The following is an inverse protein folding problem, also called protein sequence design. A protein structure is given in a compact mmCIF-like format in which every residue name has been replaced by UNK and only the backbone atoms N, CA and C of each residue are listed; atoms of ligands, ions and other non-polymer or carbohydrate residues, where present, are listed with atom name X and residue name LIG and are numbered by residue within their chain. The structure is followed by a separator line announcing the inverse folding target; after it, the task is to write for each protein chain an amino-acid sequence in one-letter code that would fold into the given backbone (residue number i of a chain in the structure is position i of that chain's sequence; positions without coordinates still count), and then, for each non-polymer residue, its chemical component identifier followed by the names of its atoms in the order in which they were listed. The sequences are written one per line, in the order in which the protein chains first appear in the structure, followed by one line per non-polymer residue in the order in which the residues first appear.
data_IF_941841361899
#
_entry.id   IF_941841361899
#
_cell.length_a   1.000
_cell.length_b   1.000
_cell.length_c   1.000
_cell.angle_alpha   90.00
_cell.angle_beta   90.00
_cell.angle_gamma   90.00
#
_symmetry.space_group_name_H-M   'P 1'
#
loop_
_entity.id
_entity.type
_entity.pdbx_description
1 polymer ?
#
# COMPACT_ATOMS: atom_id res chain seq x y z
N UNK A 1 0.17 -21.90 13.27
CA UNK A 1 -0.56 -20.56 13.01
C UNK A 1 -1.45 -20.12 12.62
N UNK A 2 -3.05 -20.15 13.46
CA UNK A 2 -3.91 -19.74 12.21
C UNK A 2 -4.17 -17.41 12.02
N UNK A 3 -3.44 -17.44 10.66
CA UNK A 3 -4.32 -15.96 10.24
C UNK A 3 -5.52 -15.84 10.10
N UNK A 4 -5.19 -14.41 10.55
CA UNK A 4 -6.74 -14.08 10.63
C UNK A 4 -7.06 -13.33 9.51
N UNK A 5 -6.91 -13.55 8.43
CA UNK A 5 -7.11 -13.13 6.76
C UNK A 5 -6.30 -13.50 5.60
N UNK A 6 -6.47 -14.15 4.45
CA UNK A 6 -5.75 -14.14 3.38
C UNK A 6 -5.75 -13.37 2.20
N UNK A 7 -5.24 -11.99 1.95
CA UNK A 7 -6.05 -10.61 1.17
C UNK A 7 -4.78 -11.45 0.17
N UNK A 8 -5.84 -10.95 -1.20
CA UNK A 8 -5.12 -11.13 -2.63
C UNK A 8 -6.01 -10.31 -3.60
N UNK A 9 -5.35 -10.32 -4.70
CA UNK A 9 -5.63 -9.57 -5.73
C UNK A 9 -7.21 -10.23 -5.73
N UNK A 10 -8.22 -9.85 -6.40
CA UNK A 10 -9.66 -9.47 -7.03
C UNK A 10 -9.54 -10.59 -8.14
N UNK A 11 -8.38 -11.11 -8.44
CA UNK A 11 -8.55 -11.90 -10.06
C UNK A 11 -9.24 -13.55 -9.07
N UNK A 12 -10.63 -13.76 -10.37
CA UNK A 12 -10.94 -15.15 -9.60
C UNK A 12 -10.58 -16.70 -10.17
N UNK A 13 -9.88 -16.33 -11.04
CA UNK A 13 -9.03 -17.66 -11.39
C UNK A 13 -7.67 -17.89 -10.06
N UNK A 14 -7.22 -16.80 -10.10
CA UNK A 14 -6.03 -17.17 -9.47
C UNK A 14 -6.46 -17.35 -7.50
N UNK A 15 -7.92 -16.62 -7.03
CA UNK A 15 -8.00 -16.91 -6.00
C UNK A 15 -9.30 -18.37 -5.79
N UNK A 16 -9.63 -19.22 -7.28
CA UNK A 16 -10.07 -20.51 -7.72
C UNK A 16 -9.22 -21.33 -7.01
N UNK A 17 -7.96 -21.24 -7.77
CA UNK A 17 -6.70 -21.80 -7.45
C UNK A 17 -6.50 -21.98 -5.82
N UNK A 18 -5.97 -21.20 -4.91
CA UNK A 18 -5.72 -20.73 -3.76
C UNK A 18 -6.50 -21.37 -2.99
N UNK A 19 -7.89 -21.85 -3.19
CA UNK A 19 -8.97 -22.27 -2.29
C UNK A 19 -8.77 -23.97 -2.83
N UNK A 20 -8.40 -23.98 -3.41
CA UNK A 20 -8.68 -25.75 -4.35
C UNK A 20 -7.20 -26.00 -3.39
N UNK A 21 -6.47 -25.30 -3.24
CA UNK A 21 -5.17 -25.65 -2.23
C UNK A 21 -5.76 -25.42 -0.84
N UNK A 22 -6.93 -25.44 -0.30
CA UNK A 22 -7.55 -24.60 1.57
C UNK A 22 -7.25 -23.36 1.40
N UNK A 23 -7.01 -22.57 0.93
CA UNK A 23 -6.20 -21.02 1.34
C UNK A 23 -7.46 -20.29 0.75
N UNK A 24 -8.23 -19.79 2.05
CA UNK A 24 -9.99 -18.85 1.86
C UNK A 24 -9.02 -17.64 1.37
N UNK A 25 -9.45 -16.62 1.05
CA UNK A 25 -8.62 -15.62 0.33
C UNK A 25 -10.00 -14.30 -0.15
N UNK A 26 -9.71 -13.28 1.11
CA UNK A 26 -10.50 -12.46 0.65
C UNK A 26 -9.78 -11.16 -0.44
N UNK A 27 -10.95 -10.48 -1.58
CA UNK A 27 -10.52 -9.79 -2.48
C UNK A 27 -9.86 -8.83 -1.66
N UNK A 28 -8.94 -8.07 -2.43
CA UNK A 28 -8.70 -7.18 -1.75
C UNK A 28 -9.29 -5.60 -2.53
N UNK A 29 -8.96 -4.25 -1.61
CA UNK A 29 -9.78 -3.38 -1.93
C UNK A 29 -8.53 -2.33 -2.66
N UNK A 30 -8.79 -2.33 -3.85
CA UNK A 30 -8.28 -1.24 -4.70
C UNK A 30 -8.27 0.07 -5.01
N UNK A 31 -8.46 0.77 -3.89
CA UNK A 31 -8.71 2.22 -4.13
C UNK A 31 -7.38 2.58 -3.65
N UNK A 32 -6.30 3.15 -4.86
CA UNK A 32 -5.21 3.52 -4.97
C UNK A 32 -4.74 4.43 -3.81
N UNK A 33 -5.76 5.64 -4.09
CA UNK A 33 -4.99 6.67 -3.54
C UNK A 33 -5.59 6.71 -1.84
N UNK A 34 -6.41 6.26 -1.11
CA UNK A 34 -7.06 5.74 -0.05
C UNK A 34 -5.60 5.12 0.75
N UNK A 35 -5.26 4.23 -0.41
CA UNK A 35 -4.67 2.70 0.49
C UNK A 35 -2.84 3.71 0.51
N UNK A 36 -2.29 4.46 -0.95
CA UNK A 36 -1.16 4.97 0.06
C UNK A 36 -1.10 5.75 0.93
N UNK A 37 -2.43 6.69 1.10
CA UNK A 37 -2.86 7.42 2.68
C UNK A 37 -2.67 6.63 3.63
N UNK A 38 -3.28 5.79 3.85
CA UNK A 38 -3.53 4.70 5.19
C UNK A 38 -2.11 3.88 5.06
N UNK A 39 -1.20 3.82 3.95
CA UNK A 39 0.33 3.25 4.58
C UNK A 39 1.03 4.45 5.08
N UNK A 40 1.04 5.81 4.18
CA UNK A 40 1.29 6.61 4.90
C UNK A 40 1.14 7.43 6.34
N UNK A 41 -0.07 7.49 6.84
CA UNK A 41 -0.20 7.29 7.89
C UNK A 41 -0.06 6.66 8.78
N UNK A 42 0.64 5.33 8.35
CA UNK A 42 1.38 4.21 9.35
C UNK A 42 2.38 4.19 9.24
N UNK A 43 3.31 5.09 8.57
CA UNK A 43 4.65 5.08 8.39
C UNK A 43 4.61 6.42 9.13
N UNK A 44 3.93 7.02 8.64
CA UNK A 44 4.35 8.91 9.81
C UNK A 44 3.82 8.66 10.95
N UNK A 45 3.17 7.88 11.62
CA UNK A 45 2.53 7.96 13.21
C UNK A 45 1.91 8.95 13.68
N UNK A 46 0.37 8.96 13.08
CA UNK A 46 -0.56 10.58 13.52
C UNK A 46 -0.60 10.99 14.89
N UNK A 47 0.75 11.02 15.73
CA UNK A 47 0.50 11.15 17.02
C UNK A 47 0.96 10.22 18.12
N UNK A 48 1.38 8.98 17.82
CA UNK A 48 1.88 7.83 18.42
C UNK A 48 2.80 7.11 17.61
N UNK A 49 3.70 7.97 17.21
CA UNK A 49 4.98 7.37 16.16
C UNK A 49 4.05 6.42 15.25
N UNK A 50 5.35 5.92 14.38
CA UNK A 50 4.58 4.73 13.32
C UNK A 50 4.00 3.60 13.85
N UNK A 51 3.78 2.87 13.24
CA UNK A 51 2.38 1.69 13.25
C UNK A 51 2.98 0.70 12.30
N UNK A 52 3.70 0.17 11.22
CA UNK A 52 4.30 0.48 10.05
C UNK A 52 5.64 -0.09 9.83
N UNK A 53 6.72 -0.75 10.14
CA UNK A 53 8.19 -0.99 10.21
C UNK A 53 8.42 -2.78 9.35
N UNK A 54 9.35 -2.49 9.06
CA UNK A 54 9.94 -3.58 8.07
C UNK A 54 11.13 -3.47 8.08
N UNK A 55 11.20 -5.28 8.83
CA UNK A 55 12.65 -5.76 9.65
C UNK A 55 13.31 -6.06 8.24
N UNK A 56 14.69 -5.57 8.19
CA UNK A 56 16.01 -5.48 7.47
C UNK A 56 15.91 -7.21 7.18
N UNK A 57 16.42 -7.48 6.32
CA UNK A 57 17.21 -8.97 6.16
C UNK A 57 16.31 -9.74 6.06
N UNK A 58 14.82 -9.31 6.32
CA UNK A 58 13.75 -10.70 6.36
C UNK A 58 13.81 -11.56 5.38
N UNK A 59 14.44 -11.58 3.78
CA UNK A 59 14.11 -12.25 3.08
C UNK A 59 14.50 -13.37 3.22
N UNK A 60 14.08 -14.40 2.62
CA UNK A 60 14.23 -16.04 2.61
C UNK A 60 15.09 -16.27 1.47
N UNK A 61 15.13 -15.98 0.14
CA UNK A 61 15.44 -16.00 -0.80
C UNK A 61 15.53 -14.87 -1.92
N UNK A 62 16.01 -14.22 -2.41
CA UNK A 62 16.66 -13.26 -3.36
C UNK A 62 16.06 -14.05 -4.51
N UNK A 63 15.37 -13.54 -5.38
CA UNK A 63 15.40 -13.87 -6.88
C UNK A 63 16.60 -13.11 -7.85
N UNK A 64 16.92 -13.66 -8.19
CA UNK A 64 18.64 -13.72 -8.58
C UNK A 64 18.26 -12.53 -10.29
N UNK A 65 17.12 -13.50 -10.92
CA UNK A 65 16.47 -12.51 -12.24
C UNK A 65 16.36 -11.06 -11.74
N UNK A 66 15.64 -10.58 -10.89
CA UNK A 66 15.01 -9.30 -10.76
C UNK A 66 16.51 -9.08 -9.81
N UNK A 67 17.35 -9.08 -9.07
CA UNK A 67 18.81 -8.56 -8.96
C UNK A 67 19.45 -8.67 -10.09
N UNK A 68 19.90 -9.44 -11.05
CA UNK A 68 20.64 -9.21 -12.10
C UNK A 68 20.25 -8.26 -13.04
N UNK A 69 18.85 -7.84 -13.14
CA UNK A 69 17.96 -6.95 -13.64
C UNK A 69 18.26 -5.76 -12.94
N UNK A 70 18.82 -5.54 -12.19
CA UNK A 70 18.79 -4.18 -11.76
C UNK A 70 17.30 -3.36 -11.17
N UNK A 71 16.52 -4.32 -10.40
CA UNK A 71 15.19 -4.54 -9.96
C UNK A 71 15.23 -4.64 -8.77
N UNK A 72 14.04 -3.57 -7.67
CA UNK A 72 13.54 -4.03 -6.94
C UNK A 72 13.47 -5.34 -6.39
N UNK A 73 14.35 -6.21 -5.75
CA UNK A 73 13.98 -7.71 -4.91
C UNK A 73 13.30 -7.76 -3.83
N UNK A 74 12.86 -6.41 -2.90
CA UNK A 74 11.79 -6.33 -2.09
C UNK A 74 11.33 -4.76 -1.45
N UNK A 75 10.37 -5.20 -0.86
CA UNK A 75 9.32 -3.87 -0.64
C UNK A 75 9.96 -2.83 -0.23
N UNK A 76 11.30 -2.90 0.48
CA UNK A 76 11.98 -1.57 0.89
C UNK A 76 12.88 -1.10 -0.18
N UNK A 77 12.92 -1.69 -1.16
CA UNK A 77 13.98 -1.43 -2.44
C UNK A 77 12.93 -0.79 -3.40
N UNK A 78 11.38 -1.41 -3.21
CA UNK A 78 10.12 -1.02 -4.04
C UNK A 78 9.70 0.19 -3.48
N UNK A 79 9.94 1.22 -2.36
CA UNK A 79 9.65 1.83 -1.46
C UNK A 79 10.56 3.21 -2.45
N UNK A 80 11.61 2.98 -3.21
CA UNK A 80 12.66 3.92 -3.41
C UNK A 80 12.45 4.45 -4.94
N UNK A 81 11.89 3.13 -5.59
CA UNK A 81 11.28 3.65 -7.19
C UNK A 81 9.95 3.63 -7.49
N UNK A 82 9.00 3.72 -6.00
CA UNK A 82 7.90 4.11 -6.29
C UNK A 82 7.48 5.15 -6.75
N UNK A 83 6.81 5.73 -7.95
CA UNK A 83 6.87 7.25 -7.98
C UNK A 83 5.13 7.21 -8.68
N UNK A 84 4.88 8.68 -8.89
CA UNK A 84 3.19 8.79 -10.08
C UNK A 84 4.01 8.59 -11.31
N UNK A 85 3.04 8.20 -12.09
CA UNK A 85 3.11 8.06 -13.85
C UNK A 85 2.98 9.51 -13.83
N UNK A 86 3.66 9.72 -14.93
CA UNK A 86 4.38 11.17 -15.58
C UNK A 86 4.35 10.82 -16.97
N UNK A 87 3.90 11.92 -17.91
CA UNK A 87 3.80 12.42 -19.51
C UNK A 87 5.15 12.11 -19.70
N UNK A 88 5.17 12.43 -21.33
CA UNK A 88 7.04 12.75 -21.65
C UNK A 88 7.72 14.12 -21.40
N UNK A 89 6.42 15.33 -20.89
CA UNK A 89 7.00 16.23 -20.69
C UNK A 89 7.22 16.26 -18.70
N UNK A 90 7.07 15.25 -18.26
CA UNK A 90 7.20 14.94 -17.29
C UNK A 90 6.10 15.27 -15.72
N UNK A 91 5.28 15.87 -16.20
CA UNK A 91 3.97 16.17 -15.14
C UNK A 91 3.04 14.73 -14.95
N UNK A 92 2.71 15.08 -13.76
CA UNK A 92 1.85 14.12 -13.33
C UNK A 92 0.54 13.89 -14.23
N UNK A 93 0.34 12.59 -14.87
CA UNK A 93 -0.92 12.55 -15.64
C UNK A 93 -1.40 12.05 -15.12
N UNK A 94 -1.59 11.17 -14.27
CA UNK A 94 -2.81 10.55 -13.37
C UNK A 94 -2.26 10.54 -11.71
N UNK A 95 -3.35 10.03 -11.14
CA UNK A 95 -2.97 9.91 -9.41
C UNK A 95 -3.31 8.74 -9.47
N UNK A 96 -2.01 7.84 -10.19
CA UNK A 96 -1.49 6.70 -9.99
C UNK A 96 -0.19 6.20 -10.59
N UNK A 97 -0.16 5.33 -9.16
CA UNK A 97 1.58 5.25 -9.63
C UNK A 97 1.85 4.77 -10.52
N UNK A 98 2.73 4.37 -11.20
CA UNK A 98 3.42 3.69 -12.36
C UNK A 98 3.30 2.40 -12.14
N UNK A 99 3.24 1.39 -13.16
CA UNK A 99 3.11 -0.01 -12.72
C UNK A 99 4.23 -0.64 -13.15
N UNK A 100 5.23 -0.67 -12.14
CA UNK A 100 6.29 -0.73 -12.18
C UNK A 100 7.04 -1.51 -11.29
N UNK A 101 7.51 -2.76 -10.54
CA UNK A 101 7.94 -2.80 -9.29
C UNK A 101 7.25 -2.42 -8.33
N UNK A 102 6.09 -3.00 -8.46
CA UNK A 102 5.00 -2.26 -7.25
C UNK A 102 4.40 -3.23 -6.53
N UNK A 103 4.79 -4.97 -6.54
CA UNK A 103 3.86 -5.47 -6.41
C UNK A 103 4.04 -5.52 -4.55
N UNK A 104 5.14 -5.37 -3.98
CA UNK A 104 5.12 -5.31 -2.72
C UNK A 104 4.18 -3.92 -1.80
N UNK A 105 4.52 -2.62 -2.82
CA UNK A 105 3.80 -1.66 -2.65
C UNK A 105 2.65 -2.24 -2.35
N UNK A 106 1.60 -2.83 -3.58
CA UNK A 106 0.50 -3.31 -3.51
C UNK A 106 -0.19 -4.25 -2.47
N UNK A 107 0.89 -5.17 -2.23
CA UNK A 107 0.54 -5.98 -1.07
C UNK A 107 0.61 -5.35 0.25
N UNK A 108 1.36 -4.22 0.58
CA UNK A 108 0.93 -3.10 1.88
C UNK A 108 -0.19 -2.83 1.99
N UNK A 109 -0.99 -1.80 0.58
CA UNK A 109 -2.09 -1.22 0.35
C UNK A 109 -2.69 -2.00 0.91
N UNK A 110 -2.98 -3.19 0.11
CA UNK A 110 -4.25 -4.70 0.45
C UNK A 110 -4.10 -4.68 1.91
N UNK A 111 -3.16 -4.26 2.74
CA UNK A 111 -3.22 -5.00 4.03
C UNK A 111 -3.63 -3.81 4.91
N UNK A 112 -3.29 -2.76 4.76
CA UNK A 112 -3.45 -1.37 5.18
C UNK A 112 -5.23 -1.09 4.97
N UNK A 113 -5.64 -1.26 4.01
CA UNK A 113 -6.95 -1.33 3.51
C UNK A 113 -8.15 -2.44 4.42
N UNK A 114 -7.48 -3.19 4.34
CA UNK A 114 -8.04 -4.32 5.43
C UNK A 114 -8.00 -3.90 6.73
N UNK A 115 -6.95 -3.89 7.31
CA UNK A 115 -6.55 -3.43 8.45
C UNK A 115 -7.66 -2.58 9.24
N UNK A 116 -7.43 -1.52 8.60
CA UNK A 116 -8.39 -0.39 8.84
C UNK A 116 -9.60 0.21 7.96
N UNK A 117 -10.12 -1.17 7.73
CA UNK A 117 -11.33 -1.44 6.76
C UNK A 117 -12.27 -0.90 7.72
N UNK A 118 -12.50 -0.18 9.06
CA UNK A 118 -13.43 -0.02 9.84
C UNK A 118 -13.61 1.83 9.96
N UNK A 119 -12.44 1.99 9.08
CA UNK A 119 -12.40 3.69 9.02
C UNK A 119 -13.07 4.36 7.50
N UNK A 120 -12.71 3.07 7.00
CA UNK A 120 -13.50 3.40 5.41
C UNK A 120 -14.78 2.88 5.80
N UNK A 121 -15.54 2.30 6.49
CA UNK A 121 -16.99 2.34 5.98
C UNK A 121 -17.65 3.29 6.80
N UNK A 122 -19.14 4.25 6.03
CA UNK A 122 -19.34 5.04 5.92
C UNK A 122 -20.40 4.82 7.62
N UNK A 123 -19.48 4.92 8.38
CA UNK A 123 -20.61 5.04 9.65
C UNK A 123 -21.65 6.16 9.62
N UNK A 124 -22.89 5.80 10.25
CA UNK A 124 -23.90 6.82 10.26
C UNK A 124 -23.08 7.53 11.43
N UNK A 125 -23.46 8.90 11.18
CA UNK A 125 -22.48 9.76 11.80
C UNK A 125 -21.12 10.07 12.33
N UNK A 126 -20.31 9.83 11.12
CA UNK A 126 -18.70 10.01 11.47
C UNK A 126 -18.59 11.07 10.59
N UNK A 127 -17.58 11.82 10.64
CA UNK A 127 -17.77 13.01 9.82
C UNK A 127 -16.45 11.94 8.76
N UNK A 128 -17.21 12.93 7.44
CA UNK A 128 -16.33 12.35 6.46
C UNK A 128 -15.20 12.32 5.87
N UNK A 129 -14.33 11.57 5.48
CA UNK A 129 -12.93 11.59 5.24
C UNK A 129 -12.14 12.52 4.65
N UNK A 130 -12.84 13.61 4.15
CA UNK A 130 -13.06 14.84 3.99
C UNK A 130 -12.54 15.84 4.95
N UNK A 131 -12.43 15.27 6.54
CA UNK A 131 -12.29 15.82 7.73
C UNK A 131 -10.88 15.67 7.89
N UNK A 132 -10.68 13.94 7.56
CA UNK A 132 -9.22 13.63 8.08
C UNK A 132 -7.97 14.03 7.10
N UNK A 133 -8.61 14.09 5.90
CA UNK A 133 -7.41 14.36 4.41
C UNK A 133 -7.07 16.01 4.93
N UNK A 134 -8.17 17.06 5.14
CA UNK A 134 -7.58 18.34 5.24
C UNK A 134 -6.55 17.95 6.53
N UNK A 135 -6.84 18.09 7.92
CA UNK A 135 -6.02 17.70 9.13
C UNK A 135 -4.77 17.09 8.72
N UNK A 136 -4.43 16.19 7.73
CA UNK A 136 -3.36 15.41 7.33
C UNK A 136 -2.83 16.73 6.32
N UNK A 137 -3.18 17.27 5.37
CA UNK A 137 -2.78 17.79 4.40
C UNK A 137 -2.28 19.37 4.87
N UNK A 138 -2.88 19.42 6.33
CA UNK A 138 -2.07 20.67 6.87
C UNK A 138 -0.96 20.18 7.60
N UNK A 139 -0.87 19.20 8.61
CA UNK A 139 0.25 19.02 9.28
C UNK A 139 1.20 18.29 8.18
N UNK A 140 1.01 18.10 7.23
CA UNK A 140 2.38 18.02 6.44
C UNK A 140 2.87 19.42 5.68
N UNK A 141 1.55 20.03 5.39
CA UNK A 141 2.48 21.94 5.28
C UNK A 141 3.32 22.48 6.27
N UNK A 142 2.86 21.98 7.41
CA UNK A 142 3.16 22.31 8.83
C UNK A 142 5.22 21.81 8.79
N UNK A 143 5.00 20.33 8.85
CA UNK A 143 6.05 19.64 8.83
C UNK A 143 7.24 19.55 7.77
N UNK A 144 7.06 20.73 6.77
CA UNK A 144 8.08 20.78 5.77
C UNK A 144 8.33 19.25 5.18
N UNK A 145 7.44 18.20 4.88
CA UNK A 145 7.71 17.10 4.58
C UNK A 145 6.68 17.35 2.79
N UNK A 146 7.60 17.75 1.97
CA UNK A 146 7.44 17.37 0.22
C UNK A 146 7.36 15.90 0.42
N UNK A 147 6.33 15.36 -0.27
CA UNK A 147 6.13 13.78 -1.05
C UNK A 147 6.99 14.10 -2.20
N UNK A 148 7.70 13.15 -3.03
CA UNK A 148 8.47 13.30 -4.04
C UNK A 148 7.41 13.23 -5.22
#
# INVERSE_FOLDING_TARGET
EKFEASICDHDMGERADLASEGIQTIPARKDVTRGIQGVEARLLGAGNGPRLFFFRGSLVGVDEELKESFKPTCTEEEFEVYEWSRDKNGNICKEEPKKENDHGMDAIRYYVMHRDRHLWQPSAGTPTLGKLTETYSEKRKSAGLSVF
#
